data_IF_760000644061
#
_entry.id   IF_760000644061
#
_cell.length_a   1.000
_cell.length_b   1.000
_cell.length_c   1.000
_cell.angle_alpha   90.00
_cell.angle_beta   90.00
_cell.angle_gamma   90.00
#
_symmetry.space_group_name_H-M   'P 1'
#
loop_
_entity.id
_entity.type
_entity.pdbx_description
1 polymer ?
#
# COMPACT_ATOMS: atom_id res chain seq x y z
N UNK A 1 0.84 -28.91 0.53
CA UNK A 1 0.68 -27.31 0.05
C UNK A 1 1.56 -26.23 -0.24
N UNK A 2 2.62 -26.02 0.06
CA UNK A 2 3.53 -25.45 0.06
C UNK A 2 4.82 -24.99 -1.06
N UNK A 3 5.06 -25.08 -2.07
CA UNK A 3 5.69 -24.85 -3.05
C UNK A 3 5.00 -23.92 -4.27
N UNK A 4 3.73 -24.03 -3.98
CA UNK A 4 3.02 -23.33 -5.35
C UNK A 4 3.20 -21.56 -4.92
N UNK A 5 3.18 -21.18 -3.73
CA UNK A 5 3.43 -19.69 -3.11
C UNK A 5 5.14 -18.94 -3.56
N UNK A 6 5.97 -19.99 -3.38
CA UNK A 6 7.27 -20.19 -3.48
C UNK A 6 7.74 -19.46 -4.73
N UNK A 7 7.09 -20.34 -6.00
CA UNK A 7 7.69 -20.35 -7.20
C UNK A 7 6.71 -18.76 -7.77
N UNK A 8 5.74 -18.61 -7.15
CA UNK A 8 5.26 -16.85 -7.32
C UNK A 8 5.67 -15.51 -7.22
N UNK A 9 6.48 -16.31 -6.33
CA UNK A 9 7.32 -14.74 -5.32
C UNK A 9 8.74 -14.99 -6.09
N UNK A 10 9.29 -15.87 -6.33
CA UNK A 10 10.52 -15.85 -7.11
C UNK A 10 10.44 -14.90 -8.49
N UNK A 11 9.54 -15.58 -9.23
CA UNK A 11 9.99 -15.02 -10.47
C UNK A 11 9.14 -13.54 -10.53
N UNK A 12 8.14 -13.28 -9.85
CA UNK A 12 7.77 -11.37 -9.52
C UNK A 12 8.82 -10.58 -8.31
N UNK A 13 9.57 -11.41 -7.50
CA UNK A 13 10.69 -10.94 -7.23
C UNK A 13 11.91 -10.71 -7.68
N UNK A 14 12.35 -11.52 -8.63
CA UNK A 14 13.18 -10.86 -9.06
C UNK A 14 12.89 -9.71 -10.42
N UNK A 15 11.93 -10.49 -10.75
CA UNK A 15 11.61 -8.76 -11.71
C UNK A 15 11.03 -7.55 -11.21
N UNK A 16 11.15 -7.87 -9.87
CA UNK A 16 11.04 -6.24 -9.14
C UNK A 16 12.17 -5.95 -8.54
N UNK A 17 12.82 -7.07 -8.08
CA UNK A 17 14.59 -6.35 -7.91
C UNK A 17 15.38 -5.68 -9.14
N UNK A 18 14.98 -6.58 -10.11
CA UNK A 18 15.75 -5.74 -11.38
C UNK A 18 15.07 -4.64 -11.51
N UNK A 19 13.67 -4.26 -11.35
CA UNK A 19 13.80 -2.53 -11.40
C UNK A 19 13.60 -1.78 -10.76
N UNK A 20 13.54 -2.39 -9.50
CA UNK A 20 14.30 -1.35 -8.07
C UNK A 20 15.76 -0.56 -8.62
N UNK A 21 16.46 -1.58 -9.15
CA UNK A 21 17.85 -2.04 -9.18
C UNK A 21 18.32 -0.99 -10.68
N UNK A 22 17.40 -1.02 -11.79
CA UNK A 22 17.11 0.08 -12.90
C UNK A 22 17.12 1.88 -12.39
N UNK A 23 16.12 1.49 -11.72
CA UNK A 23 15.12 2.95 -11.13
C UNK A 23 16.33 3.55 -10.26
N UNK A 24 16.84 2.92 -9.45
CA UNK A 24 18.29 3.67 -8.37
C UNK A 24 19.45 4.03 -9.50
N UNK A 25 19.45 3.63 -10.84
CA UNK A 25 20.66 3.98 -11.61
C UNK A 25 19.80 4.94 -12.37
N UNK A 26 18.40 5.13 -12.96
CA UNK A 26 18.65 6.21 -13.16
C UNK A 26 18.09 7.44 -12.65
N UNK A 27 18.11 7.22 -11.45
CA UNK A 27 17.88 8.53 -10.43
C UNK A 27 19.30 8.76 -10.29
N UNK A 28 20.46 8.35 -10.07
CA UNK A 28 21.47 8.64 -9.81
C UNK A 28 22.07 9.62 -11.08
N UNK A 29 21.76 8.89 -12.65
CA UNK A 29 21.98 9.35 -13.74
C UNK A 29 21.23 11.12 -13.81
N UNK A 30 19.98 11.07 -13.39
CA UNK A 30 19.50 12.28 -13.16
C UNK A 30 19.86 13.51 -12.42
N UNK A 31 20.35 12.65 -11.12
CA UNK A 31 21.43 13.82 -10.35
C UNK A 31 22.61 14.27 -10.83
N UNK A 32 23.15 13.78 -11.26
CA UNK A 32 24.86 13.93 -11.84
C UNK A 32 24.45 14.70 -13.08
N UNK A 33 23.47 14.80 -13.66
CA UNK A 33 22.90 15.52 -15.16
C UNK A 33 22.25 16.54 -14.54
N UNK A 34 22.21 16.94 -13.07
CA UNK A 34 21.33 18.14 -12.47
C UNK A 34 22.85 19.20 -12.08
N UNK A 35 23.95 18.20 -11.55
CA UNK A 35 25.05 18.53 -11.31
C UNK A 35 26.17 19.71 -12.26
N UNK A 36 26.18 18.46 -13.62
CA UNK A 36 26.68 19.40 -14.63
C UNK A 36 26.52 20.85 -15.38
N UNK A 37 24.83 21.37 -14.78
CA UNK A 37 24.60 22.56 -14.97
C UNK A 37 24.42 23.00 -16.42
N UNK A 38 24.22 22.21 -17.55
CA UNK A 38 23.85 22.60 -18.45
C UNK A 38 22.42 22.69 -18.83
N UNK A 39 21.07 22.60 -17.70
CA UNK A 39 19.99 22.74 -18.13
C UNK A 39 19.39 24.46 -17.47
N UNK A 40 18.47 24.35 -18.48
CA UNK A 40 17.69 26.20 -17.76
C UNK A 40 17.00 25.80 -16.17
N UNK A 41 17.02 27.08 -15.86
CA UNK A 41 16.48 26.84 -14.48
C UNK A 41 15.15 26.11 -14.13
N UNK A 42 14.29 26.57 -15.46
CA UNK A 42 12.98 25.88 -14.96
C UNK A 42 13.02 24.39 -15.13
N UNK A 43 13.85 24.20 -16.36
CA UNK A 43 13.72 22.81 -16.41
C UNK A 43 14.41 21.82 -15.14
N UNK A 44 15.41 22.39 -14.30
CA UNK A 44 16.28 21.99 -13.24
C UNK A 44 15.04 22.21 -12.03
N UNK A 45 14.83 23.17 -11.73
CA UNK A 45 13.70 22.85 -10.96
C UNK A 45 12.30 22.09 -11.17
N UNK A 46 11.65 21.62 -11.92
CA UNK A 46 10.94 20.55 -12.84
C UNK A 46 11.47 19.05 -12.41
N UNK A 47 12.59 19.19 -12.44
CA UNK A 47 13.67 17.65 -12.36
C UNK A 47 13.38 17.29 -11.39
N UNK A 48 14.13 18.57 -10.32
CA UNK A 48 13.85 18.25 -8.66
C UNK A 48 12.82 17.88 -7.81
N UNK A 49 11.98 18.66 -8.23
CA UNK A 49 10.39 18.57 -7.98
C UNK A 49 10.02 16.89 -8.55
N UNK A 50 10.46 16.43 -9.50
CA UNK A 50 9.98 15.16 -10.08
C UNK A 50 11.12 13.59 -8.89
N UNK A 51 12.13 14.50 -8.87
CA UNK A 51 13.09 13.55 -7.66
C UNK A 51 12.64 13.65 -6.56
N UNK A 52 12.08 14.68 -6.08
CA UNK A 52 11.24 14.70 -4.52
C UNK A 52 10.07 14.27 -4.71
N UNK A 53 9.07 14.09 -5.54
CA UNK A 53 8.05 13.20 -5.69
C UNK A 53 8.33 11.92 -5.99
N UNK A 54 9.50 11.46 -6.52
CA UNK A 54 9.90 10.21 -6.47
C UNK A 54 10.30 9.45 -5.36
N UNK A 55 10.96 10.09 -4.59
CA UNK A 55 11.30 9.36 -3.08
C UNK A 55 9.98 9.66 -2.38
N UNK A 56 8.95 10.56 -2.18
CA UNK A 56 7.79 10.44 -1.59
C UNK A 56 7.22 9.35 -2.25
N UNK A 57 7.01 8.43 -3.07
CA UNK A 57 6.22 7.52 -3.55
C UNK A 57 6.95 6.16 -3.33
N UNK A 58 8.56 6.10 -3.45
CA UNK A 58 9.23 4.87 -2.38
C UNK A 58 9.18 4.63 -1.79
N UNK A 59 9.20 5.90 -0.56
CA UNK A 59 8.72 5.81 0.97
C UNK A 59 7.62 5.36 1.15
N UNK A 60 6.38 5.95 0.44
CA UNK A 60 4.88 5.15 0.27
C UNK A 60 4.96 3.84 0.07
N UNK A 61 5.65 3.45 -0.99
CA UNK A 61 5.70 2.00 -1.41
C UNK A 61 6.35 1.13 -0.34
N UNK A 62 7.19 1.17 0.13
CA UNK A 62 8.09 0.40 1.63
C UNK A 62 6.87 0.72 2.39
N UNK A 63 5.98 1.57 3.27
CA UNK A 63 5.10 1.86 3.80
C UNK A 63 4.16 0.62 3.73
N UNK A 64 3.29 0.82 1.99
CA UNK A 64 2.41 -0.15 1.94
C UNK A 64 3.18 -1.37 2.01
N UNK A 65 3.97 -1.78 1.58
CA UNK A 65 3.88 -3.20 1.53
C UNK A 65 4.86 -3.56 3.17
N UNK A 66 5.34 -3.33 4.11
CA UNK A 66 4.92 -2.90 5.48
C UNK A 66 3.44 -3.06 5.78
N UNK A 67 2.79 -2.63 5.52
CA UNK A 67 1.68 -2.75 5.73
C UNK A 67 0.82 -4.17 5.59
N UNK A 68 0.91 -4.41 4.00
CA UNK A 68 0.70 -5.15 3.06
C UNK A 68 1.37 -7.16 4.14
N UNK A 69 2.23 -6.40 4.33
CA UNK A 69 3.23 -8.10 5.54
C UNK A 69 2.81 -8.27 6.99
N UNK A 70 2.27 -7.12 7.41
CA UNK A 70 1.38 -7.32 8.85
C UNK A 70 -0.41 -7.73 8.55
N UNK A 71 -0.88 -7.22 7.44
CA UNK A 71 -1.83 -8.21 7.16
C UNK A 71 -2.07 -9.35 6.54
N UNK A 72 -0.96 -10.15 6.21
CA UNK A 72 -0.81 -11.43 5.68
C UNK A 72 -0.66 -12.01 6.90
N UNK A 73 0.31 -11.41 7.52
CA UNK A 73 0.68 -11.88 9.00
C UNK A 73 -0.53 -12.35 9.88
N UNK A 74 -1.71 -11.19 10.04
CA UNK A 74 -2.62 -11.01 10.86
C UNK A 74 -3.92 -12.16 10.41
N UNK A 75 -3.77 -12.40 8.73
CA UNK A 75 -4.48 -13.14 7.90
C UNK A 75 -3.91 -14.64 8.71
N UNK A 76 -2.71 -14.96 8.29
CA UNK A 76 -2.25 -16.15 8.70
C UNK A 76 -2.47 -16.52 9.93
N UNK A 77 -2.10 -15.67 10.96
CA UNK A 77 -2.34 -16.18 12.54
C UNK A 77 -3.76 -16.71 12.50
N UNK A 78 -4.82 -15.62 11.88
CA UNK A 78 -6.33 -15.69 12.42
C UNK A 78 -6.35 -17.49 11.61
N UNK A 79 -5.85 -18.02 10.67
CA UNK A 79 -6.32 -18.64 10.12
C UNK A 79 -5.83 -20.14 10.82
N UNK A 80 -4.56 -20.27 11.29
CA UNK A 80 -4.30 -20.63 12.22
C UNK A 80 -4.93 -21.19 13.59
N UNK A 81 -5.38 -19.94 14.33
CA UNK A 81 -6.21 -20.26 15.29
C UNK A 81 -7.43 -20.93 15.29
N UNK A 82 -7.96 -19.81 14.39
CA UNK A 82 -9.34 -20.83 13.70
C UNK A 82 -9.74 -21.87 13.29
N UNK A 83 -8.36 -22.28 13.04
CA UNK A 83 -8.31 -23.92 12.43
C UNK A 83 -7.99 -24.71 14.08
N UNK A 84 -6.97 -24.29 14.81
CA UNK A 84 -6.98 -24.90 15.87
C UNK A 84 -8.27 -24.82 17.39
N UNK A 85 -8.48 -23.90 17.49
CA UNK A 85 -10.41 -23.53 18.49
C UNK A 85 -11.54 -24.44 17.52
N UNK A 86 -11.69 -24.65 16.44
CA UNK A 86 -12.31 -24.91 15.60
C UNK A 86 -12.92 -26.48 14.59
N UNK A 87 -10.87 -26.72 14.54
CA UNK A 87 -11.34 -27.94 13.88
C UNK A 87 -11.68 -27.95 11.93
N UNK A 88 -11.55 -26.57 11.81
CA UNK A 88 -12.22 -26.68 10.51
C UNK A 88 -11.15 -25.45 9.69
N UNK A 89 -11.08 -25.52 8.26
CA UNK A 89 -10.48 -24.83 7.77
C UNK A 89 -10.89 -23.37 7.36
N UNK A 90 -10.52 -22.61 7.43
CA UNK A 90 -11.33 -21.00 6.96
C UNK A 90 -11.73 -21.31 5.18
N UNK A 91 -11.60 -22.05 4.51
CA UNK A 91 -11.80 -22.05 3.50
C UNK A 91 -13.20 -22.91 2.84
N UNK A 92 -13.21 -23.73 3.91
CA UNK A 92 -14.37 -24.56 4.10
C UNK A 92 -15.20 -24.83 5.26
N UNK A 93 -15.75 -23.49 5.69
CA UNK A 93 -16.42 -23.59 7.02
C UNK A 93 -17.54 -24.01 7.08
N UNK A 94 -18.39 -24.71 8.06
CA UNK A 94 -19.84 -25.01 8.26
C UNK A 94 -20.64 -23.64 7.15
N UNK A 95 -21.66 -24.02 7.39
CA UNK A 95 -22.60 -22.93 6.16
C UNK A 95 -23.31 -21.71 7.33
N UNK A 96 -23.60 -22.51 8.81
CA UNK A 96 -23.92 -21.20 9.77
C UNK A 96 -22.84 -19.78 9.84
N UNK A 97 -21.69 -20.67 10.25
CA UNK A 97 -20.51 -20.06 10.48
C UNK A 97 -20.39 -19.04 9.32
N UNK A 98 -20.28 -19.26 8.16
CA UNK A 98 -20.65 -18.35 6.75
C UNK A 98 -21.59 -17.28 6.64
N UNK A 99 -22.75 -17.61 7.13
CA UNK A 99 -23.96 -16.45 7.51
C UNK A 99 -23.62 -15.93 8.72
N UNK A 100 -23.23 -15.73 9.21
CA UNK A 100 -22.36 -14.92 10.60
C UNK A 100 -21.09 -14.00 10.54
N UNK A 101 -20.49 -14.80 9.64
CA UNK A 101 -19.21 -14.22 8.97
C UNK A 101 -19.86 -12.82 8.24
N UNK A 102 -20.43 -13.15 6.99
CA UNK A 102 -21.28 -12.49 6.46
C UNK A 102 -22.20 -10.97 7.29
N UNK A 103 -22.85 -11.65 8.36
CA UNK A 103 -23.46 -10.22 9.01
C UNK A 103 -22.56 -9.61 9.83
N UNK A 104 -21.55 -10.37 10.26
CA UNK A 104 -20.38 -9.63 10.63
C UNK A 104 -19.45 -8.71 9.55
N UNK A 105 -19.38 -8.96 8.45
CA UNK A 105 -18.42 -8.06 7.43
C UNK A 105 -19.49 -7.31 7.05
N UNK A 106 -20.72 -7.42 6.92
CA UNK A 106 -22.03 -6.17 6.72
C UNK A 106 -21.50 -5.34 7.75
N UNK A 107 -21.60 -5.40 8.65
CA UNK A 107 -21.59 -4.61 9.94
C UNK A 107 -20.13 -3.94 10.18
N UNK A 108 -18.61 -4.63 9.56
CA UNK A 108 -17.88 -4.09 9.73
C UNK A 108 -17.52 -3.17 8.48
N UNK A 109 -18.03 -3.20 7.59
CA UNK A 109 -18.18 -2.46 6.35
C UNK A 109 -18.91 -1.14 6.85
N UNK A 110 -20.31 -1.77 6.84
CA UNK A 110 -20.84 0.19 7.38
C UNK A 110 -20.27 0.63 8.60
N UNK A 111 -19.48 0.44 9.34
CA UNK A 111 -18.46 1.07 10.67
C UNK A 111 -17.34 1.73 9.90
N UNK A 112 -16.64 0.93 9.08
CA UNK A 112 -15.72 1.62 8.14
C UNK A 112 -16.34 2.58 7.38
N UNK A 113 -17.47 2.32 6.83
CA UNK A 113 -17.97 3.66 5.62
C UNK A 113 -18.14 4.91 6.61
N UNK A 114 -19.12 4.63 7.38
CA UNK A 114 -19.23 6.01 8.85
C UNK A 114 -18.14 6.30 9.26
N UNK A 115 -17.37 5.46 9.73
CA UNK A 115 -15.43 6.19 9.80
C UNK A 115 -14.91 6.93 8.91
N UNK A 116 -15.11 6.76 8.00
CA UNK A 116 -14.43 7.93 6.44
C UNK A 116 -15.27 8.99 6.72
N UNK A 117 -16.93 8.81 6.81
CA UNK A 117 -17.45 10.35 6.81
C UNK A 117 -16.77 11.52 7.96
N UNK A 118 -16.40 11.08 8.90
CA UNK A 118 -16.11 11.57 10.27
C UNK A 118 -14.64 12.14 9.65
N UNK A 119 -13.83 11.62 8.88
CA UNK A 119 -12.17 12.09 8.78
C UNK A 119 -12.16 13.21 7.59
N UNK A 120 -13.25 13.32 6.37
CA UNK A 120 -14.05 13.78 5.51
C UNK A 120 -14.36 15.32 6.01
N UNK A 121 -14.94 15.16 6.66
CA UNK A 121 -15.53 16.43 7.56
C UNK A 121 -14.65 17.40 8.15
N UNK A 122 -13.14 16.90 8.68
CA UNK A 122 -12.29 17.70 9.21
C UNK A 122 -11.20 18.05 7.90
N UNK A 123 -11.34 18.18 6.47
CA UNK A 123 -10.87 18.95 5.73
C UNK A 123 -11.00 19.98 4.89
N UNK A 124 -12.09 20.43 5.29
CA UNK A 124 -12.44 21.96 4.86
C UNK A 124 -11.63 23.10 5.98
N UNK A 125 -10.91 23.90 5.29
CA UNK A 125 -10.59 25.40 6.00
C UNK A 125 -11.87 25.80 4.97
N UNK A 126 -12.68 26.34 5.86
CA UNK A 126 -13.65 27.53 5.14
C UNK A 126 -13.12 29.17 5.19
N UNK A 127 -12.65 29.25 4.14
CA UNK A 127 -11.88 30.36 3.96
C UNK A 127 -12.80 31.27 3.51
N UNK A 128 -13.50 32.08 4.95
CA UNK A 128 -14.57 33.33 4.32
C UNK A 128 -14.05 34.09 3.91
N UNK A 129 -13.73 34.75 3.05
CA UNK A 129 -13.24 35.88 2.43
C UNK A 129 -14.61 36.87 2.90
N UNK A 130 -14.61 37.51 3.66
CA UNK A 130 -15.28 39.00 3.64
C UNK A 130 -14.62 39.64 2.97
N UNK A 131 -15.48 40.56 1.97
CA UNK A 131 -15.17 41.34 1.23
C UNK A 131 -15.94 42.86 2.26
N UNK A 132 -15.18 43.63 2.61
CA UNK A 132 -15.71 44.92 2.55
C UNK A 132 -14.46 46.03 2.33
#
# INVERSE_FOLDING_TARGET
MHRTWAVLGEATGDSATRAIRHDGAAVSDVTALLEEGALSSTARQAIENLLRRHRLLEAELVRQRELLQEWILSQQTYKALYYQYSGQTPEAPRVELMRERDAVRRRLQEKLHLGSDALAVMGEPTHSQSSS
#
